data_IF_445456168577
#
_entry.id   IF_445456168577
#
_cell.length_a   1.000
_cell.length_b   1.000
_cell.length_c   1.000
_cell.angle_alpha   90.00
_cell.angle_beta   90.00
_cell.angle_gamma   90.00
#
_symmetry.space_group_name_H-M   'P 1'
#
loop_
_entity.id
_entity.type
_entity.pdbx_description
1 polymer ?
#
# COMPACT_ATOMS: atom_id res chain seq x y z
N UNK A 1 -29.34 -30.44 -5.65
CA UNK A 1 -29.85 -30.05 -4.51
C UNK A 1 -29.29 -29.51 -3.12
N UNK A 2 -28.80 -28.60 -3.53
CA UNK A 2 -27.62 -28.14 -1.81
C UNK A 2 -28.60 -27.13 -1.07
N UNK A 3 -28.15 -27.25 0.21
CA UNK A 3 -28.35 -25.55 1.55
C UNK A 3 -27.14 -25.13 1.25
N UNK A 4 -27.10 -23.96 0.49
CA UNK A 4 -26.49 -22.60 0.84
C UNK A 4 -26.55 -21.94 1.45
N UNK A 5 -25.66 -21.48 2.76
CA UNK A 5 -25.66 -20.50 3.69
C UNK A 5 -24.59 -19.39 3.34
N UNK A 6 -25.66 -18.21 3.64
CA UNK A 6 -25.26 -16.90 3.79
C UNK A 6 -24.74 -15.70 4.16
N UNK A 7 -24.80 -16.65 5.62
CA UNK A 7 -23.97 -15.92 6.64
C UNK A 7 -23.36 -16.63 7.51
N UNK A 8 -22.47 -16.35 8.41
CA UNK A 8 -21.85 -16.80 9.39
C UNK A 8 -22.69 -17.04 10.52
N UNK A 9 -22.49 -18.38 11.24
CA UNK A 9 -23.07 -18.63 12.36
C UNK A 9 -23.07 -20.22 12.45
N UNK A 10 -24.02 -20.76 13.62
CA UNK A 10 -24.23 -22.28 14.16
C UNK A 10 -25.30 -22.35 13.14
N UNK A 11 -25.21 -23.20 12.39
CA UNK A 11 -26.78 -24.21 11.55
C UNK A 11 -26.99 -25.43 11.83
N UNK A 12 -28.25 -25.62 11.94
CA UNK A 12 -28.32 -27.04 11.57
C UNK A 12 -29.17 -27.40 10.72
N UNK A 13 -29.15 -28.73 9.81
CA UNK A 13 -30.27 -28.82 8.71
C UNK A 13 -30.68 -30.48 9.62
N UNK A 14 -32.43 -30.23 9.11
CA UNK A 14 -33.09 -30.89 9.53
C UNK A 14 -33.76 -32.08 8.65
N UNK A 15 -33.58 -32.91 8.35
CA UNK A 15 -34.71 -33.62 7.24
C UNK A 15 -35.84 -34.04 8.01
N UNK A 16 -37.07 -34.21 7.29
CA UNK A 16 -38.13 -34.80 7.90
C UNK A 16 -38.92 -35.49 6.54
N UNK A 17 -39.62 -36.94 6.50
CA UNK A 17 -40.26 -37.13 6.06
C UNK A 17 -41.69 -36.94 6.48
N UNK A 18 -41.94 -36.52 5.11
CA UNK A 18 -43.81 -35.64 5.10
C UNK A 18 -44.56 -36.69 5.39
N UNK A 19 -44.75 -37.64 5.34
CA UNK A 19 -45.77 -38.83 5.31
C UNK A 19 -45.97 -39.48 6.95
N UNK A 20 -44.96 -39.75 7.35
CA UNK A 20 -44.58 -40.62 8.89
C UNK A 20 -43.97 -39.40 9.35
N UNK A 21 -43.63 -38.16 9.71
CA UNK A 21 -43.23 -37.82 10.68
C UNK A 21 -41.91 -37.71 11.26
N UNK A 22 -41.08 -38.52 10.51
CA UNK A 22 -39.92 -39.29 11.40
C UNK A 22 -38.43 -37.88 10.71
N UNK A 23 -37.98 -37.06 12.10
CA UNK A 23 -37.07 -36.25 11.89
C UNK A 23 -35.74 -36.74 11.81
N UNK A 24 -34.88 -36.21 11.53
CA UNK A 24 -33.09 -36.11 11.85
C UNK A 24 -32.53 -35.18 11.50
N UNK A 25 -31.92 -34.61 12.25
CA UNK A 25 -31.08 -32.93 12.39
C UNK A 25 -29.62 -33.46 12.78
N UNK A 26 -28.98 -32.81 11.81
CA UNK A 26 -27.45 -32.86 12.25
C UNK A 26 -27.54 -30.83 12.74
N UNK A 27 -26.94 -31.11 13.81
CA UNK A 27 -26.35 -29.82 14.42
C UNK A 27 -25.21 -29.30 14.19
N UNK A 28 -24.51 -28.11 14.56
CA UNK A 28 -22.86 -27.90 14.57
C UNK A 28 -22.77 -27.70 13.07
N UNK A 29 -22.92 -27.20 12.25
CA UNK A 29 -22.85 -26.88 11.06
C UNK A 29 -21.71 -25.54 11.53
N UNK A 30 -20.85 -24.83 11.14
CA UNK A 30 -20.28 -23.92 11.52
C UNK A 30 -19.95 -23.37 10.09
N UNK A 31 -20.61 -22.08 9.81
CA UNK A 31 -20.27 -21.33 8.68
C UNK A 31 -19.22 -19.99 9.52
N UNK A 32 -18.26 -19.56 8.78
CA UNK A 32 -17.77 -18.20 9.42
C UNK A 32 -17.07 -17.49 8.12
N UNK A 33 -17.48 -16.23 8.71
CA UNK A 33 -16.94 -15.02 7.53
C UNK A 33 -15.40 -15.67 7.04
N UNK A 34 -15.25 -15.12 5.71
CA UNK A 34 -13.61 -14.80 5.62
C UNK A 34 -12.98 -13.62 6.21
N UNK A 35 -11.51 -13.80 6.89
CA UNK A 35 -11.15 -12.31 7.28
C UNK A 35 -10.64 -10.91 6.34
N UNK A 36 -10.78 -9.64 6.83
CA UNK A 36 -10.27 -8.83 5.85
C UNK A 36 -9.32 -8.38 6.33
N UNK A 37 -8.55 -7.72 5.95
CA UNK A 37 -7.34 -6.63 6.17
C UNK A 37 -7.25 -5.62 5.27
N UNK A 38 -6.78 -4.11 5.80
CA UNK A 38 -6.81 -3.30 4.88
C UNK A 38 -5.41 -2.54 5.31
N UNK A 39 -4.53 -1.78 4.91
CA UNK A 39 -3.33 -0.55 4.81
C UNK A 39 -3.62 0.79 5.25
N UNK A 40 -2.91 0.82 6.29
CA UNK A 40 -3.88 2.62 6.60
C UNK A 40 -2.10 3.02 6.54
N UNK A 41 -0.94 2.19 6.34
CA UNK A 41 0.10 3.47 6.15
C UNK A 41 0.82 1.94 4.54
N UNK A 42 1.40 2.51 4.04
CA UNK A 42 1.33 4.29 3.37
C UNK A 42 -0.20 4.72 2.78
N UNK A 43 -0.49 5.67 2.93
CA UNK A 43 -1.82 5.64 2.57
C UNK A 43 -1.82 5.64 0.51
N UNK A 44 -2.91 5.52 0.82
CA UNK A 44 -3.02 4.71 -0.96
C UNK A 44 -3.22 6.38 -1.69
N UNK A 45 -2.56 6.65 -2.72
CA UNK A 45 -2.18 7.06 -4.02
C UNK A 45 -1.10 8.63 -3.44
N UNK A 46 -0.61 8.60 -2.54
CA UNK A 46 0.19 9.55 -1.79
C UNK A 46 1.51 9.47 -2.31
N UNK A 47 2.40 10.76 -2.07
CA UNK A 47 3.31 10.64 -2.86
C UNK A 47 4.21 10.89 -1.30
N UNK A 48 5.38 10.25 -0.85
CA UNK A 48 5.85 10.33 0.50
C UNK A 48 7.80 10.17 -0.16
N UNK A 49 8.49 10.95 0.96
CA UNK A 49 10.17 11.00 0.68
C UNK A 49 10.82 10.22 1.79
N UNK A 50 9.60 9.77 2.89
CA UNK A 50 10.06 8.97 4.02
C UNK A 50 8.95 8.16 4.20
N UNK A 51 8.48 6.82 4.76
CA UNK A 51 7.95 6.03 5.48
C UNK A 51 8.54 6.76 7.14
N UNK A 52 6.94 7.27 7.27
CA UNK A 52 7.34 7.67 8.38
C UNK A 52 6.43 7.88 9.57
N UNK A 53 6.62 7.36 10.66
CA UNK A 53 5.26 7.01 12.58
C UNK A 53 4.82 5.79 12.49
N UNK A 54 4.64 4.92 13.86
CA UNK A 54 5.68 4.91 14.71
C UNK A 54 7.27 4.46 14.33
N UNK A 55 7.82 3.52 13.21
CA UNK A 55 8.41 2.55 13.26
C UNK A 55 8.71 2.40 11.51
N UNK A 56 8.28 3.56 10.80
CA UNK A 56 8.79 3.55 9.62
C UNK A 56 8.70 2.13 8.42
N UNK A 57 7.37 1.96 9.10
CA UNK A 57 6.69 0.27 8.56
C UNK A 57 5.39 0.68 7.88
N UNK A 58 5.22 -0.71 6.93
CA UNK A 58 3.55 -0.69 6.04
C UNK A 58 2.69 -1.31 7.38
N UNK A 59 1.66 -0.86 7.88
CA UNK A 59 0.90 -0.95 8.97
C UNK A 59 -0.56 -0.87 8.32
N UNK A 60 -1.32 -1.64 8.83
CA UNK A 60 -2.85 -1.48 8.86
C UNK A 60 -3.53 -2.23 10.30
N UNK A 61 -5.05 -2.59 9.39
CA UNK A 61 -5.92 -3.40 10.20
C UNK A 61 -6.45 -4.60 9.63
N UNK A 62 -6.87 -5.46 11.08
CA UNK A 62 -7.86 -6.55 10.07
C UNK A 62 -9.20 -6.55 11.02
N UNK A 63 -10.08 -7.83 10.36
CA UNK A 63 -11.43 -8.10 10.78
C UNK A 63 -11.97 -9.31 10.43
N UNK A 64 -11.94 -10.12 11.41
CA UNK A 64 -13.11 -11.03 11.43
C UNK A 64 -13.39 -12.07 12.69
N UNK A 65 -14.50 -13.02 12.38
CA UNK A 65 -15.60 -13.44 13.52
C UNK A 65 -14.79 -14.46 13.96
N UNK A 66 -13.53 -15.15 13.13
CA UNK A 66 -12.49 -15.83 13.95
C UNK A 66 -11.40 -14.87 14.09
N UNK A 67 -10.18 -16.26 14.68
CA UNK A 67 -8.73 -15.42 14.94
C UNK A 67 -8.23 -15.51 13.92
N UNK A 68 -7.49 -14.12 13.45
CA UNK A 68 -6.60 -14.02 12.37
C UNK A 68 -5.16 -14.01 13.02
N UNK A 69 -5.11 -15.31 12.18
CA UNK A 69 -3.31 -15.78 12.28
C UNK A 69 -2.13 -15.27 11.47
N UNK A 70 -2.72 -14.71 10.50
CA UNK A 70 -1.80 -14.58 9.65
C UNK A 70 -2.21 -13.60 8.67
N UNK A 71 -1.00 -11.98 8.32
CA UNK A 71 -1.26 -11.45 7.55
C UNK A 71 -0.36 -11.21 6.69
N UNK A 72 -0.31 -10.75 5.18
CA UNK A 72 0.78 -11.25 4.47
C UNK A 72 1.08 -9.99 3.69
N UNK A 73 1.77 -9.45 3.03
CA UNK A 73 2.00 -8.27 2.12
C UNK A 73 2.96 -8.79 0.98
N UNK A 74 2.23 -8.16 -0.35
CA UNK A 74 2.96 -8.20 -1.75
C UNK A 74 2.99 -6.74 -2.22
N UNK A 75 5.02 -6.32 -2.29
CA UNK A 75 5.62 -5.45 -2.87
C UNK A 75 5.87 -5.22 -3.92
N UNK A 76 4.96 -4.35 -5.00
CA UNK A 76 5.74 -4.23 -6.37
C UNK A 76 6.14 -3.12 -6.64
N UNK A 77 7.38 -3.09 -7.21
CA UNK A 77 8.42 -1.78 -7.55
C UNK A 77 7.68 -1.36 -9.04
N UNK A 78 6.94 -0.40 -9.39
CA UNK A 78 6.25 0.17 -10.11
C UNK A 78 4.72 -0.81 -10.73
N UNK A 79 4.16 0.18 -11.05
CA UNK A 79 3.03 -0.75 -11.53
C UNK A 79 2.96 -1.50 -12.23
N UNK A 80 2.32 -2.94 -12.17
CA UNK A 80 2.26 -4.12 -12.77
C UNK A 80 3.66 -4.51 -13.74
N UNK A 81 4.51 -4.38 -12.77
CA UNK A 81 5.83 -4.83 -13.29
C UNK A 81 6.40 -6.23 -12.72
N UNK A 82 7.42 -6.71 -12.95
CA UNK A 82 7.83 -7.97 -12.76
C UNK A 82 8.72 -7.84 -11.30
N UNK A 83 9.11 -7.01 -10.90
CA UNK A 83 9.43 -6.85 -9.64
C UNK A 83 8.96 -6.91 -8.15
N UNK A 84 9.21 -7.88 -7.73
CA UNK A 84 8.92 -8.10 -6.28
C UNK A 84 9.57 -8.25 -4.96
N UNK A 85 9.53 -7.45 -3.40
CA UNK A 85 10.56 -7.66 -2.36
C UNK A 85 9.96 -8.66 -1.99
N UNK A 86 11.49 -9.48 -1.82
CA UNK A 86 11.26 -10.59 -1.23
C UNK A 86 11.81 -10.16 -0.32
N UNK A 87 11.62 -10.87 1.33
CA UNK A 87 12.47 -10.34 2.46
C UNK A 87 13.81 -11.20 2.49
N UNK A 88 15.13 -10.35 2.84
CA UNK A 88 16.39 -10.96 2.63
C UNK A 88 16.67 -11.23 1.58
N UNK A 89 15.80 -10.98 0.08
CA UNK A 89 16.49 -11.12 -0.94
C UNK A 89 16.65 -9.72 -1.44
N UNK A 90 15.88 -8.85 -1.36
CA UNK A 90 15.61 -7.33 -2.01
C UNK A 90 14.54 -7.74 -3.15
N UNK A 91 14.54 -6.60 -4.31
CA UNK A 91 14.05 -6.56 -5.42
C UNK A 91 14.33 -7.73 -6.04
N UNK A 92 13.64 -8.95 -6.63
CA UNK A 92 13.51 -9.83 -7.48
C UNK A 92 12.78 -10.33 -8.88
N UNK A 93 12.88 -10.17 -9.25
CA UNK A 93 12.28 -10.74 -10.76
C UNK A 93 11.27 -11.96 -10.68
N UNK A 94 10.02 -11.78 -10.71
CA UNK A 94 9.31 -12.52 -10.66
C UNK A 94 8.73 -13.36 -11.47
N UNK A 95 8.22 -12.67 -12.61
CA UNK A 95 7.57 -11.99 -13.38
C UNK A 95 6.05 -11.66 -13.41
N UNK A 96 5.73 -10.75 -14.16
CA UNK A 96 4.23 -10.13 -14.03
C UNK A 96 3.32 -11.07 -13.72
N UNK A 97 2.61 -10.36 -12.35
CA UNK A 97 1.26 -10.98 -11.40
C UNK A 97 1.44 -12.05 -10.56
N UNK A 98 3.33 -12.73 -10.50
CA UNK A 98 3.99 -13.48 -9.50
C UNK A 98 3.91 -12.86 -8.24
N UNK A 99 3.31 -12.61 -7.28
CA UNK A 99 3.50 -11.65 -6.03
C UNK A 99 4.29 -12.34 -5.22
N UNK A 100 5.08 -11.86 -4.35
CA UNK A 100 5.96 -12.89 -3.48
C UNK A 100 5.18 -12.41 -2.32
N UNK A 101 4.51 -12.96 -1.42
CA UNK A 101 3.79 -12.68 -0.08
C UNK A 101 5.09 -12.89 1.06
N UNK A 102 5.17 -11.48 1.52
CA UNK A 102 6.38 -11.85 3.32
C UNK A 102 4.82 -11.72 4.20
N UNK A 103 5.25 -12.27 5.36
CA UNK A 103 4.67 -12.43 6.54
C UNK A 103 4.42 -11.20 7.04
N UNK A 104 3.39 -10.50 7.65
CA UNK A 104 3.37 -9.53 8.75
C UNK A 104 3.23 -9.99 9.88
N UNK A 105 3.85 -9.27 10.71
CA UNK A 105 3.63 -9.25 12.51
C UNK A 105 2.12 -9.05 12.92
N UNK A 106 1.15 -9.69 13.21
CA UNK A 106 0.36 -9.87 13.81
C UNK A 106 -0.26 -9.33 15.04
N UNK A 107 -1.03 -8.44 15.56
CA UNK A 107 -0.95 -8.05 16.38
C UNK A 107 -2.47 -8.24 17.01
N UNK A 108 -3.47 -7.84 18.01
CA UNK A 108 -4.98 -8.13 18.35
C UNK A 108 -5.64 -8.03 17.69
N UNK A 109 -5.14 -6.59 16.73
CA UNK A 109 -6.42 -5.93 15.68
C UNK A 109 -5.54 -5.23 14.53
N UNK A 110 -4.61 -4.93 14.33
CA UNK A 110 -3.51 -4.52 13.75
C UNK A 110 -2.42 -5.40 13.27
N UNK A 111 -1.78 -5.05 12.20
CA UNK A 111 -0.39 -5.67 11.64
C UNK A 111 0.48 -4.88 10.70
N UNK A 112 1.63 -5.33 11.33
CA UNK A 112 3.12 -4.55 10.59
C UNK A 112 3.94 -5.49 9.99
N UNK A 113 4.74 -4.02 9.16
CA UNK A 113 5.50 -5.15 7.88
C UNK A 113 6.99 -4.40 8.29
N UNK A 114 8.14 -5.34 9.20
CA UNK A 114 9.34 -4.33 9.29
C UNK A 114 10.04 -4.63 8.25
N UNK A 115 9.62 -5.64 7.43
CA UNK A 115 11.29 -6.37 6.32
C UNK A 115 11.54 -5.42 5.13
N UNK A 116 11.18 -4.47 5.16
CA UNK A 116 11.79 -3.56 4.15
C UNK A 116 12.00 -2.03 4.77
N UNK A 117 13.24 -1.18 4.57
CA UNK A 117 13.13 -0.40 5.46
C UNK A 117 13.28 1.43 4.10
N UNK A 118 13.81 2.28 4.47
CA UNK A 118 13.68 3.65 4.19
C UNK A 118 14.75 3.47 2.54
N UNK A 119 15.95 2.70 3.15
CA UNK A 119 17.17 2.53 2.19
C UNK A 119 16.52 1.69 1.13
N UNK A 120 15.69 0.84 0.96
CA UNK A 120 15.57 -0.38 0.37
C UNK A 120 14.41 0.51 -1.14
N UNK A 121 13.77 1.43 -0.81
CA UNK A 121 12.91 2.16 -1.76
C UNK A 121 13.49 2.89 -2.45
N UNK A 122 13.22 3.07 -4.15
CA UNK A 122 13.94 3.24 -5.25
C UNK A 122 12.95 4.91 -5.44
N UNK A 123 13.69 6.29 -5.05
CA UNK A 123 13.34 7.18 -5.45
C UNK A 123 12.84 7.19 -7.59
N UNK A 124 11.86 7.88 -7.75
CA UNK A 124 11.02 7.72 -8.78
C UNK A 124 10.08 6.61 -9.05
N UNK A 125 9.93 5.74 -8.20
CA UNK A 125 9.38 4.99 -8.82
C UNK A 125 7.99 4.63 -7.60
N UNK A 126 6.90 4.14 -8.87
CA UNK A 126 5.88 4.17 -7.97
C UNK A 126 5.61 2.67 -7.48
N UNK A 127 4.62 2.33 -5.76
CA UNK A 127 4.66 0.93 -5.42
C UNK A 127 3.59 0.62 -5.29
N UNK A 128 3.62 0.21 -5.63
CA UNK A 128 1.80 -1.46 -5.00
C UNK A 128 1.67 -2.40 -3.86
N UNK A 129 1.47 -2.08 -2.65
CA UNK A 129 1.37 -2.57 -2.00
C UNK A 129 -0.07 -3.44 -2.12
N UNK A 130 -0.11 -4.68 -1.50
CA UNK A 130 -1.19 -5.75 -1.34
C UNK A 130 -1.18 -6.47 -0.16
N UNK A 131 -2.17 -5.99 0.63
CA UNK A 131 -2.21 -7.11 1.79
C UNK A 131 -3.69 -8.17 2.16
N UNK A 132 -2.92 -9.60 2.77
CA UNK A 132 -4.05 -10.25 3.20
C UNK A 132 -4.22 -10.74 4.15
N UNK A 133 -5.50 -11.22 4.70
CA UNK A 133 -5.72 -12.06 6.14
C UNK A 133 -5.93 -13.68 5.83
N UNK A 134 -5.20 -13.83 6.74
CA UNK A 134 -6.01 -15.20 6.59
C UNK A 134 -6.25 -16.31 7.94
N UNK A 135 -7.56 -16.52 8.20
CA UNK A 135 -8.08 -16.80 9.80
C UNK A 135 -7.35 -18.19 10.80
N UNK A 136 -7.65 -18.57 11.17
CA UNK A 136 -7.33 -19.82 12.27
C UNK A 136 -7.81 -21.62 11.66
N UNK A 137 -8.76 -21.17 10.99
CA UNK A 137 -9.41 -22.38 9.98
C UNK A 137 -8.53 -22.39 8.57
N UNK A 138 -7.59 -21.75 8.18
CA UNK A 138 -6.91 -21.51 7.06
C UNK A 138 -7.25 -20.94 5.79
N UNK A 139 -8.43 -19.78 6.15
CA UNK A 139 -9.10 -19.20 4.90
C UNK A 139 -8.44 -17.55 4.84
N UNK A 140 -8.28 -17.72 3.71
CA UNK A 140 -7.50 -16.04 2.72
C UNK A 140 -9.00 -15.34 2.80
N UNK A 141 -8.86 -13.98 2.94
CA UNK A 141 -9.45 -12.90 2.37
C UNK A 141 -9.69 -13.26 0.68
N UNK A 142 -11.12 -13.01 0.31
CA UNK A 142 -11.57 -13.15 -1.15
C UNK A 142 -10.83 -11.97 -2.21
N UNK A 143 -11.18 -10.67 -1.47
CA UNK A 143 -10.14 -9.83 -2.37
C UNK A 143 -9.12 -9.34 -0.98
N UNK A 144 -8.06 -8.99 -2.23
CA UNK A 144 -6.67 -8.32 -1.06
C UNK A 144 -7.19 -6.55 -0.99
N UNK A 145 -6.51 -6.37 -0.56
CA UNK A 145 -6.39 -4.44 0.06
C UNK A 145 -5.41 -4.34 -1.33
N UNK A 146 -4.97 -3.36 -1.70
CA UNK A 146 -4.09 -2.38 -2.37
C UNK A 146 -3.56 -1.05 -1.86
N UNK A 147 -2.69 -0.62 -2.21
CA UNK A 147 -2.57 1.01 -1.97
C UNK A 147 -1.39 1.18 -2.64
N UNK A 148 -1.60 2.68 -2.94
CA UNK A 148 -0.41 2.74 -4.37
C UNK A 148 0.18 3.60 -3.70
N UNK A 149 1.51 4.38 -3.63
CA UNK A 149 2.32 5.84 -3.66
C UNK A 149 3.24 5.69 -4.51
N UNK A 150 3.77 6.92 -4.76
CA UNK A 150 5.46 7.36 -5.32
C UNK A 150 6.04 7.62 -4.18
N UNK A 151 7.44 7.13 -4.26
CA UNK A 151 8.53 7.34 -3.35
C UNK A 151 9.26 8.39 -4.08
N UNK A 152 9.55 9.73 -3.35
CA UNK A 152 10.80 10.42 -3.85
C UNK A 152 11.89 10.81 -2.98
N UNK A 153 12.81 10.73 -2.84
CA UNK A 153 13.86 10.73 -1.63
C UNK A 153 15.15 11.41 -2.23
N UNK A 154 14.89 11.83 -3.70
CA UNK A 154 16.31 12.53 -4.03
C UNK A 154 15.69 14.03 -3.93
N UNK A 155 16.87 14.79 -3.82
CA UNK A 155 17.21 16.31 -3.46
C UNK A 155 16.93 16.73 -5.01
N UNK A 156 16.34 18.18 -5.05
CA UNK A 156 16.07 18.92 -6.26
C UNK A 156 17.65 19.31 -6.74
N UNK A 157 18.17 19.31 -8.00
CA UNK A 157 19.43 19.72 -8.56
C UNK A 157 19.17 21.07 -8.65
N UNK A 158 19.48 22.08 -8.18
CA UNK A 158 19.96 23.63 -8.45
C UNK A 158 21.01 24.34 -9.04
N UNK A 159 20.80 24.52 -9.99
CA UNK A 159 21.90 25.61 -10.95
C UNK A 159 21.84 27.28 -11.33
N UNK A 160 22.73 28.01 -10.03
CA UNK A 160 22.58 29.38 -10.79
C UNK A 160 23.18 29.85 -12.15
N UNK A 161 22.32 30.12 -12.91
CA UNK A 161 22.63 30.26 -14.24
C UNK A 161 23.78 32.15 -14.55
N UNK A 162 22.77 32.98 -13.45
CA UNK A 162 23.16 34.52 -13.62
C UNK A 162 23.38 34.73 -12.09
N UNK A 163 24.10 35.26 -11.47
CA UNK A 163 25.55 35.87 -12.06
C UNK A 163 26.23 33.87 -12.02
N UNK A 164 27.36 33.70 -13.20
CA UNK A 164 28.01 32.54 -13.26
C UNK A 164 28.61 32.60 -11.54
N UNK A 165 29.08 31.02 -11.38
CA UNK A 165 29.36 30.86 -10.28
C UNK A 165 31.19 31.35 -10.34
N UNK A 166 31.57 32.07 -8.86
CA UNK A 166 33.05 32.57 -8.97
C UNK A 166 32.88 34.38 -9.94
N UNK A 167 32.02 34.38 -10.54
CA UNK A 167 31.94 35.85 -10.89
C UNK A 167 31.55 37.08 -10.16
N UNK A 168 32.49 37.78 -9.75
CA UNK A 168 32.29 39.21 -8.99
C UNK A 168 31.42 40.18 -10.40
N UNK A 169 30.73 40.89 -9.84
CA UNK A 169 29.09 42.11 -10.50
C UNK A 169 29.36 43.43 -10.35
N UNK A 170 29.69 44.36 -10.72
CA UNK A 170 29.57 45.64 -9.89
C UNK A 170 27.88 45.99 -10.74
N UNK A 171 27.04 45.33 -11.31
CA UNK A 171 25.95 46.27 -11.97
C UNK A 171 24.83 45.23 -11.31
N UNK A 172 23.57 45.53 -11.13
CA UNK A 172 22.44 44.71 -10.61
C UNK A 172 21.64 43.90 -12.17
N UNK A 173 21.79 43.28 -11.52
CA UNK A 173 21.51 41.81 -12.65
C UNK A 173 20.37 40.81 -12.33
N UNK A 174 19.50 40.00 -12.40
CA UNK A 174 18.64 39.58 -12.00
C UNK A 174 18.99 37.96 -12.00
N UNK A 175 18.89 37.80 -10.52
CA UNK A 175 19.30 36.37 -10.41
C UNK A 175 18.71 35.28 -10.90
N UNK A 176 18.93 34.68 -11.91
CA UNK A 176 18.44 33.26 -12.43
C UNK A 176 19.17 31.90 -12.50
N UNK A 177 18.72 30.95 -12.22
CA UNK A 177 18.63 29.13 -12.53
C UNK A 177 17.25 28.23 -12.40
N UNK A 178 18.09 27.25 -12.58
CA UNK A 178 16.92 25.88 -13.04
C UNK A 178 17.25 25.43 -11.84
N UNK A 179 15.52 24.88 -11.14
CA UNK A 179 15.66 23.67 -10.36
C UNK A 179 14.72 22.33 -11.34
N UNK A 180 15.62 21.11 -11.04
CA UNK A 180 14.90 20.20 -11.54
C UNK A 180 14.85 19.19 -10.13
N UNK A 181 13.67 18.52 -10.43
CA UNK A 181 13.27 17.89 -9.24
C UNK A 181 12.60 16.57 -9.90
N UNK A 182 12.34 15.06 -9.13
CA UNK A 182 11.95 14.06 -9.53
C UNK A 182 10.42 14.25 -8.98
N UNK A 183 9.47 13.86 -9.83
CA UNK A 183 8.06 14.03 -9.82
C UNK A 183 7.43 12.88 -10.52
N UNK A 184 6.30 13.12 -9.43
CA UNK A 184 4.90 11.35 -10.65
C UNK A 184 5.20 12.07 -11.43
N UNK A 185 4.72 11.53 -12.72
CA UNK A 185 4.32 11.57 -13.68
C UNK A 185 3.19 11.66 -13.47
N UNK A 186 2.44 11.99 -13.64
CA UNK A 186 0.81 12.02 -13.63
C UNK A 186 0.24 12.51 -15.47
N UNK A 187 -0.18 11.36 -16.16
CA UNK A 187 -0.49 11.63 -16.86
C UNK A 187 -1.80 12.29 -16.77
N UNK A 188 -1.86 13.08 -16.84
CA UNK A 188 -3.34 14.05 -16.27
C UNK A 188 -3.50 14.57 -17.75
N UNK A 189 -4.80 13.36 -18.86
CA UNK A 189 -5.62 13.75 -19.65
C UNK A 189 -6.73 14.91 -19.14
N UNK A 190 -6.36 16.28 -18.69
CA UNK A 190 -7.40 16.71 -18.30
C UNK A 190 -6.65 18.67 -19.19
N UNK A 191 -7.38 19.18 -19.47
CA UNK A 191 -6.94 21.03 -19.42
C UNK A 191 -5.67 21.27 -18.64
N UNK A 192 -4.52 21.91 -19.29
CA UNK A 192 -3.32 21.76 -17.92
C UNK A 192 -4.07 22.72 -16.99
N UNK A 193 -3.50 22.60 -15.66
CA UNK A 193 -3.30 23.27 -14.29
C UNK A 193 -2.18 24.46 -14.55
N UNK A 194 -2.82 25.28 -13.79
CA UNK A 194 -1.40 26.67 -14.14
C UNK A 194 -0.51 26.88 -12.56
N UNK A 195 0.31 26.82 -12.74
CA UNK A 195 1.27 26.88 -11.85
C UNK A 195 2.13 28.33 -11.66
N UNK A 196 1.20 28.84 -10.32
CA UNK A 196 1.55 30.49 -9.78
C UNK A 196 2.53 30.12 -8.64
N UNK A 197 3.67 30.98 -9.30
CA UNK A 197 5.20 31.51 -8.98
C UNK A 197 5.04 33.04 -7.84
N UNK A 198 5.08 33.02 -6.37
CA UNK A 198 4.74 33.54 -6.15
C UNK A 198 6.42 34.24 -5.37
N UNK A 199 7.29 35.71 -6.00
CA UNK A 199 8.18 36.19 -5.29
C UNK A 199 8.23 37.27 -4.14
N UNK A 200 8.47 36.88 -2.31
CA UNK A 200 8.37 37.50 -2.28
C UNK A 200 10.07 38.40 -1.60
N UNK A 201 9.88 39.66 -1.88
CA UNK A 201 11.26 40.84 -1.30
C UNK A 201 10.99 41.16 -0.10
N UNK A 202 12.21 41.55 0.51
CA UNK A 202 12.47 41.85 1.75
C UNK A 202 12.21 43.35 1.76
N UNK A 203 12.07 44.15 2.21
CA UNK A 203 12.74 45.39 2.08
C UNK A 203 13.59 45.71 3.01
N UNK A 204 14.83 46.55 2.60
CA UNK A 204 15.71 47.17 2.84
C UNK A 204 16.08 47.72 3.98
N UNK A 205 17.10 47.65 5.02
CA UNK A 205 16.86 48.23 5.81
C UNK A 205 16.38 49.55 6.34
#
# INVERSE_FOLDING_TARGET
YGVTFSTAGTWYVRAIDSVNGIQNQQDNIFVTDRPNSWITLPVDDDDINELSSPYDDIYGGFWDDEEVTEVQVAINKGINTAYWWEEGTGWANRGIGNRYWNDGDVWSSTWTYTGITNDDWVSGYNFVINCRAKDNRGNFELSYTTSTFFYDNSDPVTVITNPEDGVDRNTSSPVKGTAVDVSRTITYHGPPSTVFITTQSSPPL
#
